data_IF_824262273537
#
_entry.id   IF_824262273537
#
_cell.length_a   1.000
_cell.length_b   1.000
_cell.length_c   1.000
_cell.angle_alpha   90.00
_cell.angle_beta   90.00
_cell.angle_gamma   90.00
#
_symmetry.space_group_name_H-M   'P 1'
#
loop_
_entity.id
_entity.type
_entity.pdbx_description
1 polymer ?
#
# COMPACT_ATOMS: atom_id res chain seq x y z
N UNK A 1 -8.85 -10.87 16.45
CA UNK A 1 -8.89 -10.63 17.74
C UNK A 1 -9.98 -10.25 18.38
N UNK A 2 -10.25 -10.58 19.05
CA UNK A 2 -12.30 -10.37 19.84
C UNK A 2 -11.85 -8.77 20.39
N UNK A 3 -12.69 -8.30 20.46
CA UNK A 3 -12.62 -7.41 21.34
C UNK A 3 -13.95 -7.49 22.57
N UNK A 4 -13.12 -7.31 23.71
CA UNK A 4 -14.40 -7.14 24.97
C UNK A 4 -14.67 -6.21 25.58
N UNK A 5 -16.22 -5.65 25.89
CA UNK A 5 -16.24 -4.80 26.36
C UNK A 5 -16.06 -4.86 28.12
N UNK A 6 -15.52 -3.92 28.47
CA UNK A 6 -14.77 -3.87 29.88
C UNK A 6 -15.60 -2.66 30.66
N UNK A 7 -15.90 -2.26 31.87
CA UNK A 7 -16.00 -1.29 32.74
C UNK A 7 -14.83 -0.91 33.62
N UNK A 8 -14.55 0.67 32.96
CA UNK A 8 -13.52 1.24 34.26
C UNK A 8 -14.54 2.26 34.69
N UNK A 9 -14.17 2.70 36.20
CA UNK A 9 -14.13 3.50 37.14
C UNK A 9 -13.17 4.82 37.13
N UNK A 10 -13.53 5.85 36.55
CA UNK A 10 -12.76 7.07 36.43
C UNK A 10 -13.93 8.18 36.90
N UNK A 11 -12.15 9.33 37.28
CA UNK A 11 -13.03 10.66 38.00
C UNK A 11 -13.76 11.05 36.46
N UNK A 12 -14.79 11.65 36.67
CA UNK A 12 -15.47 12.90 35.69
C UNK A 12 -14.56 13.50 34.85
N UNK A 13 -13.95 14.08 35.37
CA UNK A 13 -12.68 15.19 35.08
C UNK A 13 -11.64 14.40 33.85
N UNK A 14 -11.24 13.59 34.70
CA UNK A 14 -10.58 12.52 33.39
C UNK A 14 -11.63 12.10 32.46
N UNK A 15 -12.29 11.40 32.22
CA UNK A 15 -13.07 10.85 31.41
C UNK A 15 -13.11 12.66 30.34
N UNK A 16 -13.54 13.59 30.44
CA UNK A 16 -13.96 14.55 29.90
C UNK A 16 -12.50 14.95 29.08
N UNK A 17 -11.51 14.67 29.85
CA UNK A 17 -10.00 15.22 29.42
C UNK A 17 -9.35 13.74 27.94
N UNK A 18 -9.82 12.49 28.37
CA UNK A 18 -9.78 11.71 27.55
C UNK A 18 -10.79 11.78 26.34
N UNK A 19 -12.16 12.35 26.28
CA UNK A 19 -13.21 12.54 25.30
C UNK A 19 -12.34 13.14 24.71
N UNK A 20 -11.80 15.17 24.92
CA UNK A 20 -11.32 16.09 24.39
C UNK A 20 -10.14 15.22 23.15
N UNK A 21 -9.06 14.73 24.05
CA UNK A 21 -7.86 14.08 23.41
C UNK A 21 -8.54 12.85 22.22
N UNK A 22 -9.69 12.32 22.50
CA UNK A 22 -9.86 11.20 21.41
C UNK A 22 -10.73 11.85 20.38
N UNK A 23 -11.53 13.21 20.54
CA UNK A 23 -11.99 14.00 19.66
C UNK A 23 -10.94 14.71 18.64
N UNK A 24 -9.81 15.25 19.16
CA UNK A 24 -8.54 16.33 18.60
C UNK A 24 -7.67 15.20 17.82
N UNK A 25 -7.75 14.08 17.89
CA UNK A 25 -6.87 12.86 17.15
C UNK A 25 -7.97 12.12 16.36
N UNK A 26 -9.42 12.76 16.18
CA UNK A 26 -10.69 12.18 15.34
C UNK A 26 -10.45 10.34 15.45
N UNK A 27 -10.62 10.22 16.73
CA UNK A 27 -10.94 8.56 17.08
C UNK A 27 -11.41 8.48 18.09
N UNK A 28 -12.72 7.43 18.25
CA UNK A 28 -13.10 6.36 19.18
C UNK A 28 -12.60 6.90 20.98
N UNK A 29 -13.04 7.02 21.73
CA UNK A 29 -12.71 6.70 23.53
C UNK A 29 -12.41 5.60 23.51
N UNK A 30 -12.91 4.46 23.00
CA UNK A 30 -12.42 3.67 23.19
C UNK A 30 -11.16 2.89 22.66
N UNK A 31 -10.83 3.39 21.51
CA UNK A 31 -9.49 3.57 20.65
C UNK A 31 -8.64 3.80 21.35
N UNK A 32 -9.29 5.70 21.61
CA UNK A 32 -7.87 5.97 21.90
C UNK A 32 -7.44 5.09 23.63
N UNK A 33 -8.35 5.23 23.96
CA UNK A 33 -8.03 4.56 25.74
C UNK A 33 -7.11 3.24 25.38
N UNK A 34 -7.75 2.34 24.33
CA UNK A 34 -7.11 1.21 24.07
C UNK A 34 -5.01 1.31 23.38
N UNK A 35 -5.37 2.45 22.90
CA UNK A 35 -4.17 3.09 22.81
C UNK A 35 -2.89 3.47 23.82
N UNK A 36 -3.76 4.28 24.27
CA UNK A 36 -3.07 4.45 25.61
C UNK A 36 -2.02 3.49 26.90
N UNK A 37 -3.58 2.55 27.28
CA UNK A 37 -3.00 1.13 27.98
C UNK A 37 -2.19 0.36 27.00
N UNK A 38 -2.30 0.01 25.88
CA UNK A 38 -1.58 -0.78 25.12
C UNK A 38 -0.02 -0.18 25.36
N UNK A 39 0.31 0.99 24.63
CA UNK A 39 1.27 1.58 24.77
C UNK A 39 1.93 1.62 26.41
N UNK A 40 0.65 1.77 27.36
CA UNK A 40 1.57 1.65 29.16
C UNK A 40 2.13 -0.05 29.07
N UNK A 41 1.46 -1.25 28.62
CA UNK A 41 1.73 -2.16 28.88
C UNK A 41 2.52 -2.85 27.73
N UNK A 42 3.39 -1.87 26.95
CA UNK A 42 4.35 -2.22 25.47
C UNK A 42 3.84 -3.60 24.65
N UNK A 43 2.43 -3.34 24.60
CA UNK A 43 1.20 -4.17 23.48
C UNK A 43 1.19 -3.10 22.19
N UNK A 44 1.74 -3.79 21.32
CA UNK A 44 1.24 -2.88 19.88
C UNK A 44 -0.17 -2.51 19.78
N UNK A 45 -1.09 -2.09 19.68
CA UNK A 45 -2.20 -1.88 18.98
C UNK A 45 -2.44 -2.21 17.47
N UNK A 46 -3.77 -3.10 16.96
CA UNK A 46 -3.64 -2.83 15.49
C UNK A 46 -3.53 -1.49 14.67
N UNK A 47 -3.67 -0.37 15.47
CA UNK A 47 -3.66 0.89 14.57
C UNK A 47 -2.08 1.51 14.67
N UNK A 48 -1.78 1.42 16.12
CA UNK A 48 0.03 1.68 16.08
C UNK A 48 0.92 0.73 14.75
N UNK A 49 0.15 -0.52 14.93
CA UNK A 49 0.97 -1.52 13.82
C UNK A 49 0.80 -0.95 12.81
N UNK A 50 -0.45 -0.46 12.43
CA UNK A 50 -0.92 0.01 10.53
C UNK A 50 -0.12 1.26 10.45
N UNK A 51 -0.03 1.49 11.54
CA UNK A 51 0.51 3.02 11.30
C UNK A 51 2.13 2.84 10.70
N UNK A 52 2.90 2.22 11.97
CA UNK A 52 4.12 1.40 11.46
C UNK A 52 4.54 0.93 10.70
N UNK A 53 4.00 -0.01 9.66
CA UNK A 53 3.97 -0.16 8.69
C UNK A 53 4.22 0.75 7.00
N UNK A 54 2.72 1.69 7.56
CA UNK A 54 2.88 3.09 6.85
C UNK A 54 4.05 3.65 6.56
N UNK A 55 4.26 4.47 8.32
CA UNK A 55 5.79 5.12 8.77
C UNK A 55 7.03 4.68 7.79
N UNK A 56 7.18 3.30 7.89
CA UNK A 56 8.25 2.01 7.40
C UNK A 56 8.37 2.71 5.45
N UNK A 57 7.21 2.24 5.28
CA UNK A 57 7.07 2.21 3.65
C UNK A 57 7.15 3.61 3.49
N UNK A 58 6.83 4.68 3.87
CA UNK A 58 7.29 6.00 3.57
C UNK A 58 8.80 6.58 4.01
N UNK A 59 8.99 6.02 5.09
CA UNK A 59 10.58 6.05 5.19
C UNK A 59 11.84 5.76 4.49
N UNK A 60 11.15 4.46 3.39
CA UNK A 60 12.08 3.96 2.37
C UNK A 60 11.89 4.61 1.37
N UNK A 61 11.30 5.39 0.89
CA UNK A 61 10.60 5.91 -0.32
C UNK A 61 10.97 7.65 -0.19
N UNK A 62 10.92 8.04 1.39
CA UNK A 62 11.25 9.56 1.23
C UNK A 62 12.72 10.13 0.93
N UNK A 63 13.98 8.98 0.44
CA UNK A 63 14.79 10.00 -0.25
C UNK A 63 15.05 9.66 -1.25
N UNK A 64 13.63 9.28 -2.08
CA UNK A 64 13.81 9.18 -3.57
C UNK A 64 12.80 10.79 -3.69
N UNK A 65 13.82 11.82 -4.31
CA UNK A 65 13.05 12.65 -4.19
C UNK A 65 11.44 13.12 -5.31
N UNK A 66 11.81 12.10 -6.43
CA UNK A 66 10.61 11.56 -7.17
C UNK A 66 9.08 11.77 -6.17
N UNK A 67 9.19 11.18 -5.16
CA UNK A 67 7.82 10.85 -4.89
C UNK A 67 7.47 11.62 -3.56
N UNK A 68 6.08 11.85 -3.82
CA UNK A 68 5.35 13.26 -3.34
C UNK A 68 4.51 12.53 -2.30
N UNK A 69 4.40 13.18 -0.81
CA UNK A 69 3.58 12.25 0.02
C UNK A 69 2.70 13.36 0.29
N UNK A 70 1.40 13.09 0.09
CA UNK A 70 -0.16 13.86 0.63
C UNK A 70 -0.44 13.79 1.83
N UNK A 71 -0.43 14.62 2.72
CA UNK A 71 -0.90 14.46 4.14
C UNK A 71 -2.45 13.71 4.44
N UNK A 72 -2.50 13.17 4.88
CA UNK A 72 -4.01 12.42 5.45
C UNK A 72 -4.54 12.24 6.92
N UNK A 73 -5.90 12.63 6.94
CA UNK A 73 -5.67 12.44 8.30
C UNK A 73 -6.42 11.28 9.32
N UNK A 74 -5.91 10.01 8.50
CA UNK A 74 -6.05 8.84 8.78
C UNK A 74 -4.88 8.34 8.85
N UNK A 75 -4.78 7.08 9.78
CA UNK A 75 -3.34 6.68 9.96
C UNK A 75 -3.69 5.22 9.51
N UNK A 76 -4.75 5.16 8.62
CA UNK A 76 -4.80 3.73 7.57
C UNK A 76 -4.33 3.53 6.25
N UNK A 77 -3.92 4.72 5.53
CA UNK A 77 -3.78 4.98 4.49
C UNK A 77 -2.62 5.82 4.00
N UNK A 78 -2.07 5.84 3.10
CA UNK A 78 -0.97 6.98 2.20
C UNK A 78 -0.99 7.48 1.15
N UNK A 79 -0.80 8.29 0.65
CA UNK A 79 -1.06 8.15 -0.58
C UNK A 79 0.22 9.37 -1.30
N UNK A 80 0.85 8.59 -2.26
CA UNK A 80 2.15 9.02 -2.90
C UNK A 80 1.64 9.16 -4.30
N UNK A 81 2.91 10.45 -4.77
CA UNK A 81 2.71 10.51 -6.20
C UNK A 81 3.83 10.61 -6.81
N UNK A 82 4.30 10.30 -8.32
CA UNK A 82 5.45 10.66 -8.92
C UNK A 82 4.81 11.08 -10.18
N UNK A 83 5.53 11.99 -10.87
CA UNK A 83 5.62 12.01 -12.29
C UNK A 83 6.05 11.11 -13.33
N UNK A 84 5.11 10.59 -14.58
CA UNK A 84 4.92 9.71 -15.39
C UNK A 84 5.97 10.38 -16.26
N UNK A 85 6.98 9.50 -16.96
CA UNK A 85 7.93 10.13 -18.30
C UNK A 85 6.81 10.11 -19.07
N UNK A 86 6.02 11.57 -19.41
CA UNK A 86 5.11 10.63 -20.54
C UNK A 86 5.41 12.61 -21.01
N UNK A 87 5.15 12.80 -22.11
CA UNK A 87 4.62 14.48 -22.81
C UNK A 87 3.67 14.96 -21.28
N UNK A 88 4.00 16.20 -21.02
CA UNK A 88 2.99 17.13 -20.48
C UNK A 88 3.07 16.51 -18.73
N UNK A 89 4.50 15.30 -18.73
CA UNK A 89 4.30 14.97 -17.24
C UNK A 89 2.97 14.76 -16.37
N UNK A 90 2.42 13.65 -16.62
CA UNK A 90 1.36 13.42 -15.81
C UNK A 90 1.91 12.78 -14.57
N UNK A 91 0.63 13.11 -13.24
CA UNK A 91 0.70 12.41 -12.21
C UNK A 91 0.41 11.06 -12.20
N UNK A 92 0.99 9.93 -11.56
CA UNK A 92 0.69 8.56 -11.18
C UNK A 92 0.18 8.91 -9.94
N UNK A 93 -0.61 8.43 -9.25
CA UNK A 93 -0.91 8.19 -7.56
C UNK A 93 -1.40 7.12 -7.26
N UNK A 94 -0.56 6.28 -6.02
CA UNK A 94 -0.24 5.31 -5.23
C UNK A 94 -1.20 5.51 -3.81
N UNK A 95 -1.90 4.91 -4.15
CA UNK A 95 -2.89 4.76 -2.67
C UNK A 95 -3.04 3.75 -1.78
N UNK A 96 -2.25 3.88 -0.78
CA UNK A 96 -2.14 2.10 -0.01
C UNK A 96 -3.53 2.43 1.19
N UNK A 97 -4.31 1.20 1.42
CA UNK A 97 -4.77 1.05 2.21
C UNK A 97 -4.81 -0.28 3.23
N UNK A 98 -4.49 -0.26 4.65
CA UNK A 98 -4.17 -1.56 5.15
C UNK A 98 -5.60 -1.99 5.26
N UNK A 99 -5.33 -3.02 4.99
CA UNK A 99 -7.19 -4.14 5.37
C UNK A 99 -7.52 -5.25 6.79
N UNK A 100 -5.79 -5.21 6.88
CA UNK A 100 -6.23 -6.29 8.35
C UNK A 100 -5.84 -7.41 8.17
N UNK A 101 -5.44 -8.09 9.30
CA UNK A 101 -4.69 -9.57 8.80
C UNK A 101 -5.91 -10.74 9.00
N UNK A 102 -6.80 -10.69 9.50
CA UNK A 102 -8.01 -11.39 9.27
C UNK A 102 -8.01 -11.90 8.17
N UNK A 103 -8.54 -13.35 7.64
CA UNK A 103 -8.65 -14.22 6.50
C UNK A 103 -9.32 -13.47 5.54
N UNK A 104 -7.69 -12.62 4.43
CA UNK A 104 -8.22 -12.54 3.41
C UNK A 104 -6.72 -11.18 2.59
N UNK A 105 -6.59 -10.34 2.11
CA UNK A 105 -5.93 -9.33 1.32
C UNK A 105 -5.44 -8.72 3.01
N UNK A 106 -4.27 -8.37 2.83
CA UNK A 106 -4.09 -7.87 4.24
C UNK A 106 -3.45 -5.80 3.45
N UNK A 107 -3.05 -5.49 2.05
CA UNK A 107 -2.77 -4.78 1.89
C UNK A 107 -3.74 -4.25 0.23
N UNK A 108 -4.31 -3.22 0.11
CA UNK A 108 -4.75 -2.95 -0.99
C UNK A 108 -3.93 -1.55 -1.79
N UNK A 109 -3.55 -1.61 -2.87
CA UNK A 109 -2.87 -0.44 -3.35
C UNK A 109 -3.93 -0.10 -4.54
N UNK A 110 -3.87 1.31 -5.21
CA UNK A 110 -4.63 1.43 -6.14
C UNK A 110 -3.47 2.74 -6.63
N UNK A 111 -3.41 1.87 -8.16
CA UNK A 111 -2.40 3.03 -8.92
C UNK A 111 -3.28 3.66 -10.07
N UNK A 112 -3.58 5.26 -10.08
CA UNK A 112 -4.54 5.63 -10.75
C UNK A 112 -3.61 6.73 -11.11
N UNK A 113 -3.69 7.11 -13.15
CA UNK A 113 -3.29 8.39 -13.20
C UNK A 113 -4.55 9.23 -14.33
N UNK A 114 -4.79 10.14 -13.69
CA UNK A 114 -5.48 11.28 -13.76
C UNK A 114 -5.28 12.11 -15.35
N UNK A 115 -5.84 11.61 -16.17
CA UNK A 115 -6.19 11.94 -17.83
C UNK A 115 -6.87 12.36 -18.11
N UNK A 116 -7.22 12.64 -18.99
CA UNK A 116 -8.25 12.90 -20.67
C UNK A 116 -7.78 12.45 -21.93
N UNK A 117 -6.40 12.13 -21.97
CA UNK A 117 -5.92 11.79 -23.12
C UNK A 117 -6.15 10.46 -23.36
N UNK A 118 -6.63 10.34 -24.75
CA UNK A 118 -6.85 8.80 -25.27
C UNK A 118 -6.15 7.92 -25.21
N UNK A 119 -4.93 8.34 -25.68
CA UNK A 119 -3.28 8.09 -25.98
C UNK A 119 -2.68 7.23 -24.93
N UNK A 120 -2.92 8.14 -23.96
CA UNK A 120 -2.41 7.60 -22.95
C UNK A 120 -3.40 6.83 -21.54
N UNK A 121 -4.45 7.00 -21.69
CA UNK A 121 -5.47 5.80 -21.12
C UNK A 121 -5.12 4.61 -21.87
N UNK A 122 -4.77 4.20 -22.98
CA UNK A 122 -4.65 3.21 -23.65
C UNK A 122 -3.08 2.93 -23.59
N UNK A 123 -2.21 3.76 -23.24
CA UNK A 123 -0.84 3.57 -22.94
C UNK A 123 -0.88 2.71 -21.66
N UNK A 124 -1.71 3.38 -20.50
CA UNK A 124 -1.71 2.84 -19.12
C UNK A 124 -2.84 1.58 -19.04
N UNK A 125 -3.67 1.41 -20.05
CA UNK A 125 -3.84 -0.21 -20.15
C UNK A 125 -3.35 -1.69 -20.60
N UNK A 126 -2.40 -0.95 -21.55
CA UNK A 126 -1.76 -1.88 -22.50
C UNK A 126 -0.28 -2.15 -21.35
N UNK A 127 0.17 -0.99 -20.49
CA UNK A 127 1.15 -1.57 -19.82
C UNK A 127 0.34 -2.54 -18.43
N UNK A 128 -0.84 -2.05 -17.92
CA UNK A 128 -1.15 -2.59 -16.31
C UNK A 128 -1.51 -4.43 -16.93
N UNK A 129 -1.70 -4.40 -18.52
CA UNK A 129 -2.16 -5.74 -18.80
C UNK A 129 -0.73 -6.40 -18.98
N UNK A 130 0.40 -5.88 -19.41
CA UNK A 130 1.70 -6.84 -19.48
C UNK A 130 1.86 -6.85 -17.92
N UNK A 131 2.40 -5.99 -17.48
CA UNK A 131 2.03 -6.09 -15.94
C UNK A 131 1.56 -7.06 -14.81
N UNK A 132 0.01 -7.48 -15.03
CA UNK A 132 -0.72 -8.52 -14.97
C UNK A 132 -0.13 -9.65 -14.85
N UNK A 133 0.23 -9.96 -16.47
CA UNK A 133 0.61 -11.29 -16.98
C UNK A 133 1.95 -11.66 -16.43
N UNK A 134 2.44 -10.69 -16.32
CA UNK A 134 4.43 -10.77 -15.76
C UNK A 134 4.10 -11.21 -14.30
N UNK A 135 3.28 -10.14 -13.59
CA UNK A 135 2.81 -10.98 -11.83
C UNK A 135 2.51 -12.31 -12.10
N UNK A 136 1.16 -12.64 -13.12
CA UNK A 136 0.43 -13.59 -12.82
C UNK A 136 1.69 -14.97 -13.33
N UNK A 137 2.67 -15.11 -13.92
CA UNK A 137 3.31 -15.77 -14.16
C UNK A 137 4.49 -16.06 -13.20
N UNK A 138 4.61 -15.37 -12.42
CA UNK A 138 5.78 -15.34 -11.08
C UNK A 138 5.06 -15.74 -9.63
N UNK A 139 3.50 -15.36 -9.38
CA UNK A 139 2.72 -15.76 -8.27
C UNK A 139 2.69 -17.02 -8.55
N UNK A 140 2.72 -18.31 -7.69
CA UNK A 140 2.44 -19.47 -7.78
C UNK A 140 0.63 -20.10 -8.17
N UNK A 141 0.54 -20.89 -9.09
CA UNK A 141 -1.05 -21.47 -9.17
C UNK A 141 -1.76 -21.68 -8.19
N UNK A 142 -1.18 -21.93 -6.41
CA UNK A 142 -1.94 -21.83 -5.32
C UNK A 142 -2.69 -20.78 -5.22
N UNK A 143 -2.75 -19.28 -5.63
CA UNK A 143 -3.62 -18.72 -5.80
C UNK A 143 -4.35 -17.58 -6.69
N UNK A 144 -4.61 -19.00 -7.79
CA UNK A 144 -5.18 -18.79 -9.02
C UNK A 144 -6.64 -18.91 -9.04
N UNK A 145 -7.54 -18.76 -8.03
CA UNK A 145 -8.57 -18.81 -7.65
C UNK A 145 -8.51 -17.16 -6.87
N UNK A 146 -7.70 -16.53 -6.73
CA UNK A 146 -7.90 -15.47 -5.89
C UNK A 146 -7.73 -14.51 -6.72
N UNK A 147 -9.00 -13.22 -6.61
CA UNK A 147 -8.70 -12.07 -7.67
C UNK A 147 -7.46 -11.42 -7.21
N UNK A 148 -6.64 -11.01 -7.51
CA UNK A 148 -5.48 -10.05 -6.72
C UNK A 148 -5.48 -8.92 -7.46
N UNK A 149 -6.03 -8.76 -8.94
CA UNK A 149 -5.55 -7.22 -9.80
C UNK A 149 -7.16 -7.03 -10.27
N UNK A 150 -7.34 -5.47 -10.36
CA UNK A 150 -8.34 -5.06 -11.18
C UNK A 150 -8.17 -3.81 -11.77
N UNK A 151 -8.50 -3.64 -12.59
CA UNK A 151 -8.33 -2.54 -13.93
C UNK A 151 -9.23 -2.19 -14.02
N UNK A 152 -9.60 -0.50 -13.69
CA UNK A 152 -11.04 -0.08 -13.83
C UNK A 152 -10.82 1.71 -13.94
N UNK A 153 -11.41 1.99 -14.88
CA UNK A 153 -11.50 3.70 -14.97
C UNK A 153 -10.33 4.11 -14.68
N UNK A 154 -9.45 3.81 -15.89
CA UNK A 154 -7.57 4.63 -15.60
C UNK A 154 -6.99 4.22 -13.91
N UNK A 155 -7.14 3.06 -13.14
CA UNK A 155 -7.10 3.22 -11.88
C UNK A 155 -6.75 1.07 -11.96
N UNK A 156 -5.51 0.95 -11.71
CA UNK A 156 -5.05 -0.87 -11.39
C UNK A 156 -5.42 -0.54 -9.94
N UNK A 157 -5.96 -1.87 -9.09
CA UNK A 157 -5.91 -2.41 -8.20
C UNK A 157 -4.97 -3.60 -8.00
N UNK A 158 -4.46 -3.32 -6.88
CA UNK A 158 -4.01 -4.50 -6.19
C UNK A 158 -4.18 -5.01 -4.67
N UNK A 159 -4.52 -6.58 -4.25
CA UNK A 159 -4.96 -6.95 -3.04
C UNK A 159 -4.12 -7.94 -3.15
N UNK A 160 -2.79 -7.17 -1.78
CA UNK A 160 -1.61 -8.01 -1.14
C UNK A 160 -1.90 -9.32 -0.58
N UNK A 161 -1.37 -10.31 -0.33
CA UNK A 161 -1.43 -11.52 1.01
C UNK A 161 -0.26 -11.55 1.19
N UNK A 162 -0.04 -12.13 2.78
CA UNK A 162 0.93 -12.75 3.59
C UNK A 162 0.84 -14.50 3.00
N UNK A 163 1.95 -14.45 2.47
CA UNK A 163 2.33 -15.88 2.37
C UNK A 163 2.41 -16.77 3.83
N UNK A 164 3.10 -15.84 4.92
CA UNK A 164 3.11 -16.40 6.15
C UNK A 164 2.45 -15.32 7.12
N UNK A 165 1.45 -15.70 8.29
CA UNK A 165 1.01 -14.97 8.83
C UNK A 165 1.86 -15.19 10.38
N UNK A 166 2.96 -15.94 10.72
CA UNK A 166 3.59 -15.35 11.79
C UNK A 166 4.08 -14.01 11.77
N UNK A 167 4.74 -13.81 12.83
CA UNK A 167 5.11 -12.35 13.03
C UNK A 167 5.93 -11.60 12.49
N UNK A 168 5.79 -11.05 10.99
CA UNK A 168 6.44 -10.54 10.31
C UNK A 168 6.64 -8.99 11.19
N UNK A 169 7.74 -8.59 11.15
CA UNK A 169 7.88 -7.32 11.70
C UNK A 169 7.02 -6.21 10.89
N UNK A 170 7.36 -4.70 11.17
CA UNK A 170 6.59 -4.30 10.27
C UNK A 170 7.47 -3.16 9.60
N UNK A 171 8.51 -3.30 9.91
CA UNK A 171 9.65 -2.09 8.82
C UNK A 171 9.85 -3.47 7.92
N UNK A 172 9.91 -4.39 7.59
CA UNK A 172 9.92 -5.76 6.80
C UNK A 172 8.99 -5.78 5.83
N UNK A 173 7.38 -5.66 6.35
CA UNK A 173 6.43 -5.28 5.75
C UNK A 173 6.55 -3.60 4.63
N UNK A 174 6.60 -2.60 5.41
CA UNK A 174 7.12 -1.50 5.00
C UNK A 174 7.93 -1.64 3.92
N UNK A 175 8.95 -1.79 3.94
CA UNK A 175 10.22 -2.24 2.75
C UNK A 175 9.79 -3.14 1.79
N UNK A 176 8.97 -4.47 1.63
CA UNK A 176 8.33 -5.10 0.89
C UNK A 176 7.32 -4.27 0.42
N UNK A 177 6.31 -3.23 0.57
CA UNK A 177 5.65 -2.36 0.21
C UNK A 177 5.92 -1.24 -0.82
N UNK A 178 7.17 -0.64 -0.03
CA UNK A 178 8.19 -0.06 -1.13
C UNK A 178 8.77 -0.33 -2.19
N UNK A 179 9.36 -0.94 -2.01
CA UNK A 179 9.95 -1.61 -3.12
C UNK A 179 8.74 -2.37 -4.09
N UNK A 180 7.51 -2.90 -3.72
CA UNK A 180 6.67 -3.16 -5.16
C UNK A 180 6.21 -1.66 -5.56
N UNK A 181 6.20 -0.29 -5.19
CA UNK A 181 6.01 1.07 -5.64
C UNK A 181 7.25 1.11 -6.41
N UNK A 182 8.56 1.36 -5.77
CA UNK A 182 9.60 1.42 -6.42
C UNK A 182 9.72 0.39 -7.78
N UNK A 183 9.61 -0.58 -7.63
CA UNK A 183 9.63 -1.58 -8.88
C UNK A 183 8.32 -1.62 -9.94
N UNK A 184 6.75 -1.29 -9.64
CA UNK A 184 5.92 -0.74 -10.53
C UNK A 184 6.41 0.98 -11.29
N UNK A 185 6.37 1.15 -10.71
CA UNK A 185 7.38 2.95 -10.90
C UNK A 185 8.54 2.80 -12.04
N UNK A 186 9.44 2.19 -11.42
CA UNK A 186 10.60 1.78 -12.76
C UNK A 186 9.93 0.75 -13.96
N UNK A 187 9.08 -0.21 -13.82
CA UNK A 187 8.43 -0.73 -14.92
C UNK A 187 7.39 0.19 -15.65
N UNK A 188 7.13 1.00 -15.40
CA UNK A 188 6.30 1.91 -16.07
C UNK A 188 6.89 2.87 -16.51
N UNK A 189 8.61 3.31 -16.05
CA UNK A 189 9.07 4.15 -16.74
C UNK A 189 9.62 3.62 -17.91
N UNK A 190 9.95 2.11 -18.01
CA UNK A 190 10.78 0.98 -18.93
C UNK A 190 9.98 1.60 -20.15
N UNK A 191 8.39 1.30 -19.52
CA UNK A 191 7.35 0.44 -20.93
C UNK A 191 7.13 2.41 -21.85
N UNK A 192 7.04 2.99 -20.76
CA UNK A 192 6.67 4.88 -21.37
C UNK A 192 7.87 5.05 -22.02
N UNK A 193 9.13 4.53 -21.76
CA UNK A 193 10.29 4.87 -22.51
C UNK A 193 10.32 4.45 -23.53
N UNK A 194 9.51 3.13 -23.94
CA UNK A 194 10.13 2.48 -25.08
C UNK A 194 8.32 1.82 -25.95
N UNK A 195 7.30 2.54 -25.82
CA UNK A 195 5.90 2.47 -26.05
C UNK A 195 6.01 2.08 -27.73
N UNK A 196 7.39 1.80 -28.40
CA UNK A 196 7.15 1.98 -29.82
C UNK A 196 8.12 0.28 -29.78
N UNK A 197 7.98 -0.50 -28.87
CA UNK A 197 8.97 -1.88 -28.53
C UNK A 197 8.52 -2.49 -27.69
N UNK A 198 7.36 -3.19 -27.67
CA UNK A 198 6.77 -3.87 -26.92
C UNK A 198 7.40 -5.28 -26.52
N UNK A 199 7.91 -5.80 -27.38
CA UNK A 199 8.75 -7.00 -27.06
C UNK A 199 9.82 -7.24 -26.23
N UNK A 200 11.09 -6.04 -26.54
CA UNK A 200 11.94 -5.83 -25.76
C UNK A 200 11.63 -4.95 -24.24
N UNK A 201 10.09 -4.44 -23.98
CA UNK A 201 9.40 -4.18 -22.73
C UNK A 201 9.40 -4.99 -21.75
N UNK A 202 8.75 -6.15 -22.43
CA UNK A 202 8.16 -6.82 -21.36
C UNK A 202 9.17 -8.28 -20.81
N UNK A 203 10.58 -8.27 -21.70
CA UNK A 203 11.60 -8.77 -21.05
C UNK A 203 12.07 -8.02 -19.32
N UNK A 204 12.10 -6.92 -19.94
CA UNK A 204 12.65 -5.91 -19.02
C UNK A 204 11.56 -5.56 -17.44
N UNK A 205 10.73 -5.66 -17.64
CA UNK A 205 9.57 -5.33 -16.99
C UNK A 205 9.34 -6.94 -15.65
N UNK A 206 10.00 -8.14 -16.69
CA UNK A 206 9.23 -9.57 -16.40
C UNK A 206 11.00 -9.51 -15.05
N UNK A 207 12.11 -9.36 -15.77
CA UNK A 207 13.33 -8.97 -14.73
C UNK A 207 13.25 -8.60 -13.41
N UNK A 208 12.40 -7.02 -13.73
CA UNK A 208 11.99 -6.13 -12.48
C UNK A 208 11.54 -6.90 -11.68
N UNK A 209 10.41 -7.22 -11.96
CA UNK A 209 9.54 -8.06 -11.28
C UNK A 209 10.36 -9.30 -10.82
N UNK A 210 10.45 -10.46 -11.78
CA UNK A 210 11.46 -11.29 -10.71
C UNK A 210 12.26 -10.91 -9.47
N UNK A 211 12.97 -9.33 -10.21
CA UNK A 211 14.12 -9.08 -8.83
C UNK A 211 13.52 -8.65 -7.63
N UNK A 212 12.35 -8.39 -7.93
CA UNK A 212 11.98 -8.11 -6.80
C UNK A 212 11.13 -9.56 -5.90
N UNK A 213 10.61 -9.76 -6.32
CA UNK A 213 9.48 -11.05 -6.37
C UNK A 213 10.67 -11.62 -5.38
N UNK A 214 11.74 -12.06 -5.75
CA UNK A 214 13.22 -12.73 -4.73
C UNK A 214 13.20 -12.22 -3.82
N UNK A 215 13.35 -11.24 -3.95
CA UNK A 215 13.77 -10.13 -2.85
C UNK A 215 12.90 -10.12 -1.54
N UNK A 216 11.58 -9.66 -2.31
CA UNK A 216 10.28 -9.76 -0.73
C UNK A 216 9.86 -11.36 -0.21
N UNK A 217 9.74 -11.54 -1.53
CA UNK A 217 8.84 -13.30 -1.04
C UNK A 217 7.85 -13.62 0.10
N UNK A 218 7.43 -12.49 0.82
CA UNK A 218 6.56 -12.53 2.25
C UNK A 218 5.08 -11.77 1.69
N UNK A 219 5.17 -10.91 0.31
CA UNK A 219 3.63 -10.48 0.06
C UNK A 219 3.94 -11.10 -0.91
N UNK A 220 2.37 -11.42 -1.20
CA UNK A 220 1.72 -12.07 -2.69
C UNK A 220 1.06 -11.04 -3.39
#
# INVERSE_FOLDING_TARGET
MGKSVYSLILNDEVIKKIDMLAYARRTSRSNYISEVLASHVSYTTPQQRIKDILDAARAFLEPYEKYAFVEMNSNSFMDVRTALSYRYRPTIRYCLEILGRDKGPFLKLKAQVRTQSSSLISAIEDFFTIWQKVEKQLIPDAYDEVEMTSYENVCYTRFFFLNDRMNIEEQRLGKAIAAYITTLDKALDIFMSNMDNTDYVISDIYAAYKEYYAKTGMII
#
